data_IF_198142684923
#
_entry.id   IF_198142684923
#
_cell.length_a   1.000
_cell.length_b   1.000
_cell.length_c   1.000
_cell.angle_alpha   90.00
_cell.angle_beta   90.00
_cell.angle_gamma   90.00
#
_symmetry.space_group_name_H-M   'P 1'
#
loop_
_entity.id
_entity.type
_entity.pdbx_description
1 polymer ?
#
# COMPACT_ATOMS: atom_id res chain seq x y z
N UNK A 1 -2.83 -0.66 -4.50
CA UNK A 1 -1.47 -0.28 -3.48
C UNK A 1 -1.11 -0.76 -2.10
N UNK A 2 0.12 -0.52 -1.82
CA UNK A 2 0.70 -1.61 -0.87
C UNK A 2 0.43 -0.68 0.61
N UNK A 3 1.26 -0.76 1.93
CA UNK A 3 0.92 -0.47 2.71
C UNK A 3 0.81 1.24 2.85
N UNK A 4 2.31 1.86 2.60
CA UNK A 4 1.94 3.34 3.18
C UNK A 4 1.44 4.03 2.56
N UNK A 5 0.76 3.77 1.38
CA UNK A 5 -0.31 4.91 0.56
C UNK A 5 -1.95 4.16 1.09
N UNK A 6 -1.93 3.42 1.62
CA UNK A 6 -3.35 2.95 2.08
C UNK A 6 -3.41 3.52 3.52
N UNK A 7 -2.34 3.74 4.57
CA UNK A 7 -2.19 4.11 5.63
C UNK A 7 -1.86 5.58 5.39
N UNK A 8 -1.21 6.54 4.33
CA UNK A 8 -1.76 7.63 4.36
C UNK A 8 -2.84 8.15 3.64
N UNK A 9 -3.84 7.17 2.68
CA UNK A 9 -5.36 7.61 2.21
C UNK A 9 -6.20 7.24 3.50
N UNK A 10 -5.60 6.88 4.78
CA UNK A 10 -6.97 6.69 5.64
C UNK A 10 -6.15 8.35 6.41
N UNK A 11 -5.87 9.63 6.15
CA UNK A 11 -5.97 10.69 6.65
C UNK A 11 -6.28 11.03 8.07
N UNK A 12 -5.35 10.18 8.80
CA UNK A 12 -4.73 9.71 9.93
C UNK A 12 -6.11 9.41 11.12
N UNK A 13 -7.29 8.73 11.19
CA UNK A 13 -8.22 8.03 11.75
C UNK A 13 -7.77 6.96 12.15
N UNK A 14 -7.81 6.79 13.53
CA UNK A 14 -6.91 5.36 13.76
C UNK A 14 -7.57 4.06 13.18
N UNK A 15 -8.77 4.03 13.67
CA UNK A 15 -9.74 2.78 12.86
C UNK A 15 -10.05 2.85 11.59
N UNK A 16 -9.94 4.00 10.83
CA UNK A 16 -9.49 3.80 9.40
C UNK A 16 -7.69 3.04 8.65
N UNK A 17 -7.25 3.43 9.60
CA UNK A 17 -5.97 3.11 9.63
C UNK A 17 -5.79 1.51 9.44
N UNK A 18 -6.15 0.87 10.95
CA UNK A 18 -5.94 0.03 11.22
C UNK A 18 -6.88 -1.38 10.14
N UNK A 19 -7.95 -0.95 9.56
CA UNK A 19 -9.18 -1.37 8.59
C UNK A 19 -8.33 -1.34 7.01
N UNK A 20 -7.69 -0.26 6.66
CA UNK A 20 -7.23 -0.02 5.93
C UNK A 20 -5.99 -0.93 5.11
N UNK A 21 -4.90 -1.56 6.20
CA UNK A 21 -4.14 -2.00 6.09
C UNK A 21 -4.26 -3.63 6.27
N UNK A 22 -5.21 -3.90 7.11
CA UNK A 22 -5.63 -5.39 7.54
C UNK A 22 -6.97 -5.99 5.99
N UNK A 23 -7.22 -5.26 5.27
CA UNK A 23 -8.31 -5.04 4.46
C UNK A 23 -7.82 -6.93 3.40
N UNK A 24 -6.71 -6.64 3.46
CA UNK A 24 -6.02 -8.06 2.18
C UNK A 24 -6.27 -9.17 3.13
N UNK A 25 -6.52 -9.34 4.23
CA UNK A 25 -6.73 -10.52 5.64
C UNK A 25 -7.49 -10.92 5.82
N UNK A 26 -8.68 -10.00 5.76
CA UNK A 26 -10.18 -9.97 5.94
C UNK A 26 -10.99 -10.20 4.47
N UNK A 27 -12.06 -11.82 4.57
CA UNK A 27 -12.53 -12.07 3.24
C UNK A 27 -13.70 -12.25 3.94
N UNK A 28 -14.36 -11.77 3.05
CA UNK A 28 -16.28 -12.22 2.96
C UNK A 28 -17.22 -11.84 3.90
N UNK A 29 -17.84 -11.78 4.82
CA UNK A 29 -18.48 -11.60 6.08
C UNK A 29 -17.99 -11.60 6.90
N UNK A 30 -16.57 -11.91 6.79
CA UNK A 30 -15.59 -11.77 8.47
C UNK A 30 -15.32 -10.16 8.28
N UNK A 31 -15.80 -9.10 7.58
CA UNK A 31 -15.79 -7.74 8.16
C UNK A 31 -16.65 -7.36 9.38
N UNK A 32 -17.78 -7.76 9.28
CA UNK A 32 -18.78 -7.81 10.19
C UNK A 32 -18.56 -7.79 11.72
N UNK A 33 -17.30 -8.83 11.65
CA UNK A 33 -16.93 -9.00 13.27
C UNK A 33 -15.82 -8.01 13.72
N UNK A 34 -15.51 -6.82 13.04
CA UNK A 34 -14.91 -5.46 13.81
C UNK A 34 -15.70 -4.69 13.55
N UNK A 35 -15.42 -3.55 14.44
CA UNK A 35 -15.77 -2.34 14.87
C UNK A 35 -16.00 -1.23 14.01
N UNK A 36 -17.26 -0.69 13.89
CA UNK A 36 -17.17 0.41 12.74
C UNK A 36 -16.50 1.00 11.64
N UNK A 37 -15.34 1.73 12.32
CA UNK A 37 -14.28 2.28 12.05
C UNK A 37 -13.15 1.70 11.44
N UNK A 38 -13.01 0.41 11.65
CA UNK A 38 -11.85 -0.86 11.03
C UNK A 38 -13.52 -1.35 10.20
N UNK A 39 -14.26 -1.14 9.96
CA UNK A 39 -14.89 -1.93 8.50
C UNK A 39 -15.19 -0.66 7.95
N UNK A 40 -15.10 0.63 8.00
CA UNK A 40 -15.44 1.61 7.14
C UNK A 40 -13.61 1.94 6.30
N UNK A 41 -12.72 1.50 6.98
CA UNK A 41 -10.95 0.79 6.82
C UNK A 41 -11.18 0.05 5.81
N UNK A 42 -11.45 -0.83 5.77
CA UNK A 42 -11.87 -2.37 5.05
C UNK A 42 -12.30 -1.78 3.78
N UNK A 43 -13.53 -1.47 4.17
CA UNK A 43 -14.58 -0.57 2.65
C UNK A 43 -13.60 0.68 1.84
N UNK A 44 -12.35 1.75 2.66
CA UNK A 44 -11.77 2.41 2.37
C UNK A 44 -10.90 1.35 0.88
N UNK A 45 -10.40 0.82 1.92
CA UNK A 45 -9.09 -0.20 1.28
C UNK A 45 -9.49 -0.47 -0.58
N UNK A 46 -10.71 -1.34 -0.42
CA UNK A 46 -11.18 -1.75 -1.22
C UNK A 46 -11.81 -0.83 -2.22
N UNK A 47 -12.68 0.14 -2.56
CA UNK A 47 -12.76 1.28 -2.90
C UNK A 47 -11.56 2.14 -3.69
N UNK A 48 -10.68 2.22 -2.89
CA UNK A 48 -9.19 2.29 -3.15
C UNK A 48 -8.17 1.57 -4.41
N UNK A 49 -8.93 0.17 -4.38
CA UNK A 49 -7.73 -0.95 -5.45
C UNK A 49 -8.94 -0.87 -6.16
N UNK A 50 -10.21 -0.54 -6.44
CA UNK A 50 -11.10 -0.53 -7.44
C UNK A 50 -10.17 0.69 -7.92
N UNK A 51 -10.38 1.95 -7.53
CA UNK A 51 -9.70 2.80 -8.02
C UNK A 51 -8.62 3.26 -9.21
N UNK A 52 -7.64 2.27 -8.28
CA UNK A 52 -6.09 2.22 -8.57
C UNK A 52 -6.58 1.23 -9.56
N UNK A 53 -6.88 -0.07 -10.04
CA UNK A 53 -7.31 -0.88 -10.46
C UNK A 53 -7.27 -0.42 -12.08
N UNK A 54 -8.19 0.64 -12.10
CA UNK A 54 -9.08 0.91 -13.26
C UNK A 54 -8.25 2.22 -14.08
N UNK A 55 -7.30 3.08 -12.96
CA UNK A 55 -7.14 4.12 -13.84
C UNK A 55 -5.93 4.35 -14.29
N UNK A 56 -5.84 5.11 -15.38
CA UNK A 56 -5.11 5.06 -17.13
C UNK A 56 -3.51 4.92 -16.64
N UNK A 57 -3.42 5.63 -15.81
CA UNK A 57 -1.67 6.02 -15.45
C UNK A 57 -1.22 4.80 -14.27
N UNK A 58 -2.39 3.46 -13.76
CA UNK A 58 -1.80 2.42 -13.42
C UNK A 58 -1.79 1.78 -14.01
N UNK A 59 -2.64 1.93 -15.71
CA UNK A 59 -2.72 0.70 -16.35
C UNK A 59 -1.08 0.83 -17.49
N UNK A 60 -0.92 1.78 -17.78
CA UNK A 60 0.54 2.04 -18.25
C UNK A 60 1.38 1.68 -17.31
N UNK A 61 1.56 2.14 -16.57
CA UNK A 61 2.82 1.53 -14.87
C UNK A 61 2.76 0.17 -15.52
N UNK A 62 1.39 -0.56 -15.00
CA UNK A 62 1.71 -2.17 -15.33
C UNK A 62 1.87 -2.67 -16.70
N UNK A 63 2.17 -1.73 -17.53
CA UNK A 63 2.31 -2.26 -19.03
C UNK A 63 4.29 -2.53 -19.16
N UNK A 64 4.55 -2.12 -18.12
CA UNK A 64 6.05 -1.65 -18.04
C UNK A 64 6.30 -3.38 -17.37
N UNK A 65 5.84 -4.05 -16.25
CA UNK A 65 6.09 -5.26 -15.59
C UNK A 65 5.34 -6.45 -16.76
N UNK A 66 4.58 -6.27 -17.32
CA UNK A 66 3.42 -7.17 -17.70
C UNK A 66 4.25 -8.21 -18.62
N UNK A 67 5.50 -8.19 -19.42
CA UNK A 67 5.70 -9.10 -20.05
C UNK A 67 6.78 -9.97 -19.20
N UNK A 68 7.24 -9.44 -17.50
CA UNK A 68 7.71 -10.67 -16.99
C UNK A 68 7.01 -10.98 -16.11
N UNK A 69 6.00 -10.75 -15.26
CA UNK A 69 4.69 -10.72 -14.58
C UNK A 69 3.38 -10.86 -14.82
N UNK A 70 3.25 -11.10 -15.68
CA UNK A 70 1.80 -10.98 -16.28
C UNK A 70 0.30 -10.21 -15.06
N UNK A 71 -0.08 -11.53 -14.96
CA UNK A 71 -0.79 -11.36 -13.64
C UNK A 71 -0.88 -10.45 -12.54
N UNK A 72 0.53 -10.41 -12.03
CA UNK A 72 1.37 -10.12 -10.79
C UNK A 72 1.46 -8.47 -11.18
N UNK A 73 1.54 -8.06 -12.49
CA UNK A 73 2.28 -6.60 -12.73
C UNK A 73 1.43 -5.31 -11.73
N UNK A 74 0.48 -5.59 -11.43
CA UNK A 74 -0.06 -4.69 -10.41
C UNK A 74 0.58 -4.79 -8.91
N UNK A 75 0.56 -5.74 -8.11
CA UNK A 75 1.31 -5.89 -7.06
C UNK A 75 2.71 -5.56 -7.00
N UNK A 76 3.73 -5.62 -8.28
CA UNK A 76 4.71 -4.73 -8.16
C UNK A 76 4.48 -3.47 -8.36
N UNK A 77 3.12 -2.68 -9.28
CA UNK A 77 3.37 -1.14 -9.25
C UNK A 77 3.19 -0.61 -7.83
N UNK A 78 1.43 -1.32 -7.36
CA UNK A 78 1.91 -1.12 -5.94
C UNK A 78 2.59 -0.71 -5.15
N UNK A 79 3.97 -1.75 -5.13
CA UNK A 79 5.40 -1.36 -4.48
C UNK A 79 5.67 -0.35 -4.67
N UNK A 80 5.53 0.18 -6.18
CA UNK A 80 6.33 1.24 -6.69
C UNK A 80 5.90 2.31 -6.25
N UNK A 81 4.53 2.41 -6.79
CA UNK A 81 4.07 3.58 -6.15
C UNK A 81 4.42 3.99 -4.46
N UNK A 82 4.33 2.66 -3.99
CA UNK A 82 4.80 3.37 -2.43
C UNK A 82 6.00 3.84 -1.87
N UNK A 83 7.20 3.23 -3.34
CA UNK A 83 8.24 4.15 -3.11
C UNK A 83 7.91 5.33 -3.36
N UNK A 84 7.51 5.92 -4.67
CA UNK A 84 7.56 7.37 -5.14
C UNK A 84 6.39 8.34 -4.14
N UNK A 85 6.01 7.47 -3.30
CA UNK A 85 4.71 8.16 -2.00
C UNK A 85 6.24 8.64 -0.91
N UNK A 86 6.75 7.37 -0.79
CA UNK A 86 7.97 7.64 0.28
C UNK A 86 8.80 8.47 0.12
N UNK A 87 9.64 8.48 -1.33
CA UNK A 87 10.36 9.58 -1.28
C UNK A 87 9.64 11.09 -2.45
N UNK A 88 8.62 11.52 -2.38
CA UNK A 88 7.85 12.54 -2.55
C UNK A 88 8.18 13.72 -1.31
N UNK A 89 9.22 14.55 -1.73
CA UNK A 89 9.60 15.61 -0.64
C UNK A 89 8.36 16.45 -0.82
N UNK A 90 7.57 16.69 -1.55
CA UNK A 90 6.31 17.40 -1.36
C UNK A 90 5.27 17.04 -0.37
N UNK A 91 4.82 15.71 0.13
CA UNK A 91 4.16 14.75 0.61
C UNK A 91 4.78 14.67 2.04
N UNK A 92 5.93 13.78 1.63
CA UNK A 92 7.06 13.43 3.33
C UNK A 92 8.38 14.00 3.45
N UNK A 93 8.54 15.01 4.40
CA UNK A 93 10.22 15.19 4.48
C UNK A 93 10.75 14.19 4.95
N UNK A 94 11.62 13.78 5.50
CA UNK A 94 12.59 11.97 6.04
C UNK A 94 11.91 12.06 7.78
N UNK A 95 11.88 13.47 8.01
CA UNK A 95 11.14 13.10 9.75
C UNK A 95 9.93 13.17 9.78
N UNK A 96 9.14 13.98 8.98
CA UNK A 96 7.61 13.50 8.78
C UNK A 96 7.20 11.92 8.54
N UNK A 97 8.03 11.09 7.40
CA UNK A 97 8.35 9.92 7.46
C UNK A 97 8.11 9.27 8.56
N UNK A 98 9.45 8.87 8.83
CA UNK A 98 9.70 8.27 10.25
C UNK A 98 9.00 8.87 10.96
N UNK A 99 8.07 10.14 11.51
CA UNK A 99 6.92 9.96 12.37
C UNK A 99 5.88 9.44 11.81
N UNK A 100 5.23 9.31 10.92
CA UNK A 100 4.26 8.56 10.06
C UNK A 100 4.15 7.15 10.35
N UNK A 101 4.97 6.61 10.12
CA UNK A 101 5.73 5.16 9.90
C UNK A 101 5.57 4.76 11.58
N UNK A 102 6.05 5.56 12.42
CA UNK A 102 5.62 5.42 13.81
C UNK A 102 4.55 5.25 14.43
N UNK A 103 4.20 6.35 14.11
CA UNK A 103 2.50 6.45 14.56
C UNK A 103 1.73 5.41 13.64
N UNK A 104 1.58 5.30 12.42
CA UNK A 104 1.13 4.02 11.79
C UNK A 104 1.32 2.42 12.84
N UNK A 105 2.42 2.37 12.94
CA UNK A 105 2.68 1.20 13.89
C UNK A 105 2.39 0.91 14.88
N UNK A 106 2.09 2.42 15.96
CA UNK A 106 1.86 2.52 17.16
C UNK A 106 0.17 1.95 16.92
N UNK A 107 -0.55 2.80 16.26
CA UNK A 107 -2.03 2.41 16.17
C UNK A 107 -2.35 0.88 15.59
N UNK A 108 -1.50 0.17 14.66
CA UNK A 108 -1.81 -0.95 14.83
C UNK A 108 -1.42 -1.78 15.93
N UNK A 109 0.01 -1.89 17.10
CA UNK A 109 -0.12 -2.03 18.34
C UNK A 109 -1.08 -1.97 19.24
N UNK A 110 -1.80 -0.62 19.17
CA UNK A 110 -2.93 -0.56 20.04
C UNK A 110 -4.15 -1.31 19.93
N UNK A 111 -4.33 -1.59 18.62
CA UNK A 111 -5.67 -2.04 18.15
C UNK A 111 -5.06 -3.30 17.86
N UNK A 112 -4.10 -4.36 18.37
CA UNK A 112 -3.97 -5.77 18.12
C UNK A 112 -4.29 -6.80 18.28
N UNK A 113 -5.31 -6.98 19.16
CA UNK A 113 -6.97 -7.66 19.10
C UNK A 113 -7.50 -7.51 18.05
N UNK A 114 -7.61 -6.88 16.96
CA UNK A 114 -7.86 -6.81 16.02
C UNK A 114 -7.32 -6.99 14.96
N UNK A 115 -6.26 -7.74 15.09
CA UNK A 115 -5.42 -7.85 13.67
C UNK A 115 -5.57 -9.61 13.56
N UNK A 116 -6.02 -9.73 11.92
CA UNK A 116 -6.15 -11.17 11.39
C UNK A 116 -4.58 -11.34 11.70
N UNK A 117 -5.24 -13.13 12.14
CA UNK A 117 -3.56 -14.07 12.59
C UNK A 117 -2.70 -13.88 11.45
N UNK A 118 -2.79 -14.12 10.14
CA UNK A 118 -1.84 -13.70 9.60
C UNK A 118 -1.04 -12.69 9.15
N UNK A 119 -1.87 -11.45 9.75
CA UNK A 119 -1.83 -10.11 9.45
C UNK A 119 -0.63 -9.94 10.66
N UNK A 120 -1.19 -10.76 12.02
CA UNK A 120 -0.38 -10.26 13.26
C UNK A 120 0.76 -11.23 12.97
N UNK A 121 0.90 -12.03 12.31
CA UNK A 121 1.77 -13.19 12.85
C UNK A 121 3.20 -12.21 11.53
N UNK A 122 2.54 -11.55 10.68
CA UNK A 122 3.30 -10.51 9.55
C UNK A 122 4.38 -9.22 10.31
N UNK A 123 3.65 -8.89 11.17
CA UNK A 123 3.06 -6.83 11.50
C UNK A 123 4.37 -6.99 12.40
N UNK A 124 5.30 -7.99 12.86
CA UNK A 124 6.52 -7.64 14.02
C UNK A 124 7.63 -7.85 13.01
N UNK A 125 7.64 -8.36 12.07
CA UNK A 125 8.64 -8.37 10.69
C UNK A 125 8.39 -6.64 10.51
N UNK A 126 7.24 -6.47 9.54
CA UNK A 126 6.69 -4.89 8.92
C UNK A 126 7.58 -4.14 9.90
N UNK A 127 7.17 -3.96 11.54
CA UNK A 127 7.59 -3.12 12.43
C UNK A 127 9.13 -3.23 12.82
N UNK A 128 9.65 -4.44 12.73
CA UNK A 128 11.10 -4.14 13.40
C UNK A 128 12.11 -3.93 11.47
N UNK A 129 11.48 -4.63 10.95
CA UNK A 129 12.16 -3.78 9.74
C UNK A 129 11.90 -2.81 8.62
N UNK A 130 11.45 -2.29 9.63
CA UNK A 130 10.15 -0.68 9.06
C UNK A 130 10.43 -0.37 7.66
N UNK A 131 9.27 -0.99 7.05
CA UNK A 131 9.05 -1.58 6.26
C UNK A 131 8.22 -0.24 5.26
N UNK A 132 7.18 0.76 6.33
CA UNK A 132 6.57 2.05 5.36
C UNK A 132 7.43 2.84 5.38
N UNK A 133 9.13 3.17 6.07
CA UNK A 133 10.11 3.70 5.96
C UNK A 133 11.14 3.71 4.96
N UNK A 134 11.16 2.52 4.93
CA UNK A 134 12.25 1.60 3.77
C UNK A 134 11.73 1.93 2.63
N UNK A 135 10.59 2.16 2.22
CA UNK A 135 9.95 2.42 0.87
C UNK A 135 10.54 3.31 0.15
N UNK A 136 11.20 4.44 1.27
CA UNK A 136 12.27 5.58 0.08
C UNK A 136 13.33 4.83 -0.46
N UNK A 137 14.18 3.72 0.21
CA UNK A 137 15.10 3.44 0.13
C UNK A 137 15.29 2.21 -1.15
N UNK A 138 16.10 2.17 -2.54
CA UNK A 138 15.91 0.89 -3.40
C UNK A 138 15.75 -0.24 -2.76
N UNK A 139 16.91 -0.35 -2.13
CA UNK A 139 17.06 -1.89 -1.21
C UNK A 139 15.87 -2.31 -0.89
N UNK A 140 14.72 -1.12 0.09
CA UNK A 140 13.62 -1.41 1.01
C UNK A 140 13.04 -2.14 0.00
N UNK A 141 13.00 -1.31 -1.20
CA UNK A 141 11.67 -2.28 -2.58
C UNK A 141 12.14 -3.43 -3.02
N UNK A 142 13.41 -3.38 -3.12
CA UNK A 142 14.20 -4.75 -3.48
C UNK A 142 13.89 -6.11 -2.46
N UNK A 143 13.80 -6.03 -1.32
CA UNK A 143 13.49 -6.15 -0.06
C UNK A 143 11.77 -6.87 -0.68
N UNK A 144 11.01 -6.28 -0.70
CA UNK A 144 9.70 -5.84 -0.93
C UNK A 144 9.06 -6.98 -2.27
N UNK A 145 9.65 -6.99 -3.18
CA UNK A 145 9.69 -7.68 -4.81
C UNK A 145 10.20 -9.13 -4.02
N UNK A 146 11.11 -9.30 -3.19
CA UNK A 146 11.41 -10.30 -2.81
C UNK A 146 10.60 -10.94 -2.45
N UNK A 147 9.63 -10.13 -1.39
CA UNK A 147 8.82 -10.75 -0.43
C UNK A 147 7.16 -10.95 -1.08
N UNK A 148 7.07 -10.70 -2.20
CA UNK A 148 6.43 -10.65 -2.97
C UNK A 148 6.26 -12.17 -3.60
N UNK A 149 7.69 -12.22 -4.29
CA UNK A 149 7.82 -13.44 -5.26
C UNK A 149 7.83 -14.72 -4.14
N UNK A 150 8.40 -14.89 -3.18
CA UNK A 150 8.26 -15.97 -2.05
C UNK A 150 6.93 -15.89 -1.62
N UNK A 151 5.48 -15.28 -2.00
CA UNK A 151 4.15 -15.33 -1.35
C UNK A 151 3.35 -15.81 -2.42
N UNK A 152 4.02 -15.94 -4.05
CA UNK A 152 3.18 -16.14 -5.38
C UNK A 152 3.76 -17.31 -5.63
N UNK A 153 2.45 -18.00 -5.87
CA UNK A 153 2.86 -19.32 -6.44
C UNK A 153 3.31 -20.13 -7.98
N UNK A 154 3.86 -18.76 -8.48
CA UNK A 154 4.66 -19.00 -9.93
C UNK A 154 5.15 -17.81 -10.21
N UNK A 155 5.92 -17.48 -9.26
CA UNK A 155 7.30 -17.02 -9.40
C UNK A 155 8.53 -16.93 -9.25
N UNK A 156 9.69 -17.37 -9.42
CA UNK A 156 10.87 -17.50 -8.69
C UNK A 156 11.59 -16.69 -8.77
N UNK A 157 11.49 -15.25 -9.38
CA UNK A 157 12.46 -14.33 -9.27
C UNK A 157 12.02 -12.48 -9.27
N UNK A 158 12.71 -11.60 -8.70
CA UNK A 158 12.11 -10.39 -8.75
C UNK A 158 13.49 -9.29 -9.57
N UNK A 159 14.47 -9.74 -10.26
CA UNK A 159 15.54 -9.35 -10.41
C UNK A 159 15.17 -8.60 -11.61
N UNK A 160 14.43 -8.81 -12.63
CA UNK A 160 13.43 -8.66 -13.45
C UNK A 160 12.87 -7.27 -13.16
N UNK A 161 12.16 -7.21 -11.77
CA UNK A 161 11.26 -5.98 -11.19
C UNK A 161 12.32 -4.56 -11.15
N UNK A 162 13.72 -5.04 -10.40
CA UNK A 162 14.45 -3.80 -10.00
C UNK A 162 14.75 -3.70 -11.44
N UNK A 163 14.97 -4.06 -12.51
CA UNK A 163 15.84 -3.92 -14.02
C UNK A 163 14.27 -2.81 -14.17
N UNK A 164 13.47 -3.12 -14.70
CA UNK A 164 12.33 -2.37 -14.88
C UNK A 164 12.01 -0.96 -14.31
N UNK A 165 12.06 -1.36 -13.08
CA UNK A 165 12.70 0.18 -11.99
C UNK A 165 13.12 1.15 -12.14
N UNK A 166 14.44 0.22 -12.69
CA UNK A 166 15.64 1.16 -13.09
C UNK A 166 15.66 2.12 -13.98
N UNK A 167 15.36 1.22 -15.09
CA UNK A 167 15.29 1.57 -16.32
C UNK A 167 14.44 2.45 -17.08
N UNK A 168 12.93 2.16 -16.61
CA UNK A 168 11.93 3.07 -16.32
C UNK A 168 11.23 3.66 -15.10
N UNK A 169 12.30 4.36 -14.61
CA UNK A 169 12.10 5.24 -13.39
C UNK A 169 11.49 6.01 -13.81
N UNK A 170 11.52 7.29 -14.68
CA UNK A 170 10.71 8.45 -14.98
C UNK A 170 9.52 8.08 -15.89
N UNK A 171 9.44 6.94 -16.76
CA UNK A 171 8.12 6.81 -16.84
C UNK A 171 7.18 6.08 -15.85
N UNK A 172 7.62 5.57 -14.70
CA UNK A 172 6.73 5.04 -13.71
C UNK A 172 6.55 6.27 -12.67
N UNK A 173 7.79 7.13 -12.45
CA UNK A 173 7.37 8.32 -12.12
C UNK A 173 5.90 9.32 -11.87
N UNK A 174 6.17 9.11 -13.83
CA UNK A 174 5.18 10.42 -14.03
C UNK A 174 3.73 9.08 -14.13
N UNK A 175 3.40 8.34 -14.40
CA UNK A 175 2.52 7.58 -13.83
C UNK A 175 2.16 7.41 -12.26
N UNK A 176 2.79 7.91 -11.49
CA UNK A 176 2.60 7.70 -9.90
C UNK A 176 2.04 9.19 -9.46
N UNK A 177 2.80 10.24 -10.57
CA UNK A 177 2.63 11.69 -10.08
C UNK A 177 0.83 11.90 -10.91
N UNK A 178 0.81 11.26 -12.09
CA UNK A 178 -1.04 11.10 -12.31
C UNK A 178 -1.65 10.65 -11.72
N UNK A 179 -1.03 10.13 -11.22
CA UNK A 179 -2.07 8.91 -10.34
C UNK A 179 -2.24 9.24 -8.81
N UNK A 180 -1.74 10.06 -7.97
CA UNK A 180 -1.61 10.11 -6.71
C UNK A 180 -2.59 11.34 -6.16
N UNK A 181 -2.67 12.62 -7.14
CA UNK A 181 -3.79 13.17 -6.87
C UNK A 181 -5.37 12.70 -7.25
N UNK A 182 -4.97 12.56 -7.83
CA UNK A 182 -6.47 11.73 -8.47
C UNK A 182 -7.10 10.59 -7.31
N UNK A 183 -5.90 9.61 -7.03
CA UNK A 183 -6.59 8.38 -5.60
C UNK A 183 -6.65 9.63 -4.67
N UNK A 184 -5.90 10.65 -3.90
CA UNK A 184 -6.13 11.22 -2.94
C UNK A 184 -7.30 11.68 -2.86
N UNK A 185 -7.88 12.31 -3.51
CA UNK A 185 -8.90 12.97 -3.77
C UNK A 185 -10.27 12.20 -3.70
N UNK A 186 -10.27 11.02 -4.46
CA UNK A 186 -11.12 9.92 -4.57
C UNK A 186 -11.22 9.43 -3.64
N UNK A 187 -10.44 9.13 -2.38
CA UNK A 187 -9.97 8.40 -1.25
C UNK A 187 -10.97 9.28 -0.04
N UNK A 188 -10.40 10.93 -0.36
CA UNK A 188 -11.02 11.85 0.72
C UNK A 188 -12.70 11.80 1.05
N UNK A 189 -13.22 11.72 -0.40
CA UNK A 189 -14.34 11.96 -0.61
C UNK A 189 -15.08 10.43 -0.19
N UNK A 190 -14.94 9.35 -0.19
CA UNK A 190 -14.80 8.19 -0.05
C UNK A 190 -15.37 7.96 1.53
N UNK A 191 -14.03 8.76 2.01
CA UNK A 191 -13.74 8.60 3.46
C UNK A 191 -14.89 9.29 3.96
N UNK A 192 -15.13 10.68 3.73
CA UNK A 192 -15.90 11.47 4.31
C UNK A 192 -17.50 10.54 3.82
N UNK A 193 -17.76 9.91 3.21
CA UNK A 193 -19.33 9.30 2.76
C UNK A 193 -19.09 8.23 3.94
N UNK A 194 -18.39 7.28 4.01
CA UNK A 194 -18.04 6.46 5.20
C UNK A 194 -18.56 6.83 6.51
N UNK A 195 -18.63 7.98 6.93
CA UNK A 195 -18.07 8.31 7.88
C UNK A 195 -19.39 8.61 8.51
N UNK A 196 -20.80 8.89 7.24
CA UNK A 196 -22.11 8.94 7.51
C UNK A 196 -22.95 7.97 7.44
N UNK A 197 -22.12 6.84 7.24
CA UNK A 197 -22.69 5.51 7.35
C UNK A 197 -22.84 4.51 8.43
#
# INVERSE_FOLDING_TARGET
>A
MNFLAHAYLSFGDPETIVGNLISDFVKGRAQNDFPQGIRKGIRLHRDIDRFTDLHPATREAKAHFQQAYRLYSSAFVDIVYDHFLAADTDIFTEDALRAFADGTYAELDRHGHWLPQRFAAMFPYMKSQDWLFNYRHLWGIEMSFKGLVRRAAYMDDSSEAMRVLESRHGELQDCYRGFMPDVKNFARRRWEELKDE
#
